data_IF_518993346681
#
_entry.id   IF_518993346681
#
_cell.length_a   1.000
_cell.length_b   1.000
_cell.length_c   1.000
_cell.angle_alpha   90.00
_cell.angle_beta   90.00
_cell.angle_gamma   90.00
#
_symmetry.space_group_name_H-M   'P 1'
#
loop_
_entity.id
_entity.type
_entity.pdbx_description
1 polymer ?
#
# COMPACT_ATOMS: atom_id res chain seq x y z
N UNK A 1 -2.86 -10.82 8.54
CA UNK A 1 -3.67 -11.47 7.31
C UNK A 1 -4.78 -10.34 6.74
N UNK A 2 -4.51 -9.02 5.32
CA UNK A 2 -5.80 -8.64 5.75
C UNK A 2 -6.69 -9.49 4.32
N UNK A 3 -8.02 -9.54 4.53
CA UNK A 3 -9.15 -10.44 4.32
C UNK A 3 -9.26 -9.14 2.81
N UNK A 4 -9.95 -9.75 1.40
CA UNK A 4 -9.83 -9.03 0.46
C UNK A 4 -10.98 -7.70 0.69
N UNK A 5 -11.15 -6.45 0.02
CA UNK A 5 -11.67 -5.47 -0.13
C UNK A 5 -13.09 -6.02 -0.42
N UNK A 6 -14.02 -5.32 -0.03
CA UNK A 6 -15.40 -5.32 -0.23
C UNK A 6 -16.50 -3.92 -0.48
N UNK A 7 -17.22 -4.05 -0.78
CA UNK A 7 -18.09 -3.02 -1.00
C UNK A 7 -18.15 -2.10 0.32
N UNK A 8 -18.56 -2.80 1.33
CA UNK A 8 -18.77 -2.45 2.48
C UNK A 8 -18.03 -1.43 3.35
N UNK A 9 -16.60 -1.47 2.84
CA UNK A 9 -15.21 -0.87 2.96
C UNK A 9 -15.25 0.39 2.87
N UNK A 10 -15.74 0.80 1.84
CA UNK A 10 -16.25 2.38 1.44
C UNK A 10 -17.16 2.78 2.58
N UNK A 11 -16.98 3.83 3.23
CA UNK A 11 -17.73 4.39 3.79
C UNK A 11 -17.65 6.01 4.16
N UNK A 12 -16.93 6.40 3.31
CA UNK A 12 -16.65 7.49 2.98
C UNK A 12 -17.95 8.15 2.37
N UNK A 13 -17.95 9.83 2.60
CA UNK A 13 -19.43 10.15 1.67
C UNK A 13 -18.88 10.90 0.40
N UNK A 14 -19.38 10.32 -0.42
CA UNK A 14 -19.74 10.87 -1.85
C UNK A 14 -19.46 11.85 -2.21
N UNK A 15 -17.83 12.37 -2.92
CA UNK A 15 -17.84 13.73 -3.39
C UNK A 15 -17.99 14.16 -4.82
N UNK A 16 -19.27 14.95 -4.76
CA UNK A 16 -19.79 15.42 -6.20
C UNK A 16 -18.69 16.31 -6.41
N UNK A 17 -18.65 16.42 -8.01
CA UNK A 17 -18.13 17.87 -8.60
C UNK A 17 -16.63 18.05 -8.96
N UNK A 18 -15.89 16.94 -8.49
CA UNK A 18 -14.77 16.60 -8.59
C UNK A 18 -14.00 15.69 -9.50
N UNK A 19 -15.34 15.30 -10.76
CA UNK A 19 -14.71 14.22 -11.56
C UNK A 19 -13.99 13.05 -11.36
N UNK A 20 -14.19 12.49 -10.35
CA UNK A 20 -13.86 11.11 -9.85
C UNK A 20 -14.92 10.62 -9.57
N UNK A 21 -15.28 9.16 -9.75
CA UNK A 21 -16.40 8.29 -9.20
C UNK A 21 -15.52 7.69 -8.26
N UNK A 22 -14.44 7.60 -7.37
CA UNK A 22 -14.48 7.10 -6.30
C UNK A 22 -12.98 6.76 -6.42
N UNK A 23 -12.47 6.88 -4.88
CA UNK A 23 -11.13 6.99 -4.26
C UNK A 23 -10.70 6.27 -3.27
N UNK A 24 -9.47 5.76 -2.75
CA UNK A 24 -9.19 4.51 -2.11
C UNK A 24 -8.38 5.39 -1.22
N UNK A 25 -7.97 5.70 -0.09
CA UNK A 25 -7.36 6.10 0.86
C UNK A 25 -6.41 5.41 1.46
N UNK A 26 -5.08 4.63 1.34
CA UNK A 26 -3.76 4.11 1.32
C UNK A 26 -3.06 4.58 2.07
N UNK A 27 -2.05 4.02 3.19
CA UNK A 27 -1.16 4.77 4.22
C UNK A 27 -0.02 3.40 4.00
N UNK A 28 1.09 4.06 4.14
CA UNK A 28 1.97 2.77 4.70
C UNK A 28 2.68 3.50 6.31
N UNK A 29 2.42 3.25 7.60
CA UNK A 29 2.32 3.82 8.68
C UNK A 29 4.05 3.04 8.93
N UNK A 30 5.04 3.85 9.13
CA UNK A 30 6.37 3.15 9.64
C UNK A 30 6.64 4.19 10.83
N UNK A 31 7.27 3.00 11.96
CA UNK A 31 7.88 3.36 13.34
C UNK A 31 9.07 2.89 13.70
N UNK A 32 9.91 3.39 14.33
CA UNK A 32 10.98 2.48 14.95
C UNK A 32 11.02 2.36 16.50
N UNK A 33 11.64 1.92 17.64
CA UNK A 33 11.87 2.28 18.69
C UNK A 33 13.18 1.53 19.22
N UNK A 34 14.35 2.12 19.88
CA UNK A 34 15.23 2.21 20.94
C UNK A 34 15.29 2.98 22.04
N UNK A 35 15.39 2.00 22.67
CA UNK A 35 14.95 2.02 24.32
C UNK A 35 16.05 2.63 24.98
N UNK A 36 17.52 2.07 24.50
CA UNK A 36 18.81 2.87 24.61
C UNK A 36 19.73 1.90 23.59
N UNK A 37 21.49 2.19 23.54
CA UNK A 37 22.07 2.70 22.76
C UNK A 37 22.67 0.81 22.24
N UNK A 38 22.10 0.14 24.22
CA UNK A 38 22.71 -1.19 24.28
C UNK A 38 21.48 -2.45 23.34
N UNK A 39 20.74 -1.93 23.36
CA UNK A 39 19.00 -2.65 22.83
C UNK A 39 18.96 -2.47 21.25
N UNK A 40 18.66 -3.82 20.67
CA UNK A 40 18.37 -3.49 18.99
C UNK A 40 17.23 -2.85 18.47
N UNK A 41 17.17 -1.64 17.81
CA UNK A 41 16.21 -1.07 17.04
C UNK A 41 15.45 -2.13 16.91
N UNK A 42 13.95 -1.53 17.31
CA UNK A 42 13.02 -2.33 16.69
C UNK A 42 12.20 -1.55 15.66
N UNK A 43 10.87 -2.36 15.06
CA UNK A 43 10.42 -1.48 13.89
C UNK A 43 8.79 -1.61 13.52
N UNK A 44 8.10 -1.24 13.30
CA UNK A 44 6.54 -1.62 12.71
C UNK A 44 5.98 -0.84 11.63
N UNK A 45 5.83 -1.77 10.65
CA UNK A 45 5.61 -0.96 9.14
C UNK A 45 3.80 -1.76 9.25
N UNK A 46 3.00 -0.51 8.99
CA UNK A 46 1.82 -1.32 8.69
C UNK A 46 0.94 -0.72 7.53
N UNK A 47 0.41 -1.71 6.32
CA UNK A 47 -0.48 -0.92 5.29
C UNK A 47 -1.71 -0.39 5.77
N UNK A 48 -2.09 1.24 5.51
CA UNK A 48 -3.57 0.86 6.12
C UNK A 48 -4.57 1.60 5.16
N UNK A 49 -5.52 0.96 4.92
CA UNK A 49 -7.00 1.59 3.99
C UNK A 49 -7.69 1.98 4.68
N UNK A 50 -8.18 3.23 4.96
CA UNK A 50 -9.00 4.04 6.07
C UNK A 50 -10.40 4.33 5.14
N UNK A 51 -11.24 3.14 5.43
CA UNK A 51 -12.37 2.82 5.43
C UNK A 51 -13.30 4.53 5.14
N UNK A 52 -13.32 5.26 6.17
CA UNK A 52 -13.87 6.37 6.28
C UNK A 52 -13.66 7.87 5.47
N UNK A 53 -12.96 7.65 5.16
CA UNK A 53 -12.34 8.76 4.46
C UNK A 53 -12.08 8.01 2.22
N UNK A 54 -12.52 6.37 2.45
CA UNK A 54 -12.70 6.08 1.17
C UNK A 54 -14.14 5.79 0.68
N UNK A 55 -14.41 6.11 -0.61
CA UNK A 55 -15.57 6.20 -0.86
C UNK A 55 -15.74 6.42 -2.37
N UNK A 56 -17.40 5.88 -3.05
CA UNK A 56 -17.43 5.39 -4.05
C UNK A 56 -18.71 5.42 -4.93
N UNK A 57 -18.73 6.10 -6.08
CA UNK A 57 -19.99 5.98 -6.62
C UNK A 57 -20.65 5.14 -6.42
N UNK A 58 -22.23 4.78 -6.31
CA UNK A 58 -22.62 3.62 -6.44
C UNK A 58 -22.94 2.72 -7.95
N UNK A 59 -22.63 3.75 -9.05
CA UNK A 59 -22.56 3.70 -10.35
C UNK A 59 -21.39 2.24 -10.80
N UNK A 60 -20.03 3.17 -10.03
CA UNK A 60 -19.10 1.74 -10.34
C UNK A 60 -18.70 0.92 -9.57
N UNK A 61 -19.71 0.23 -8.39
CA UNK A 61 -19.82 -0.84 -8.11
C UNK A 61 -20.16 -2.33 -8.34
N UNK A 62 -18.80 -2.52 -9.15
CA UNK A 62 -18.92 -3.39 -10.05
C UNK A 62 -17.49 -3.86 -9.88
N UNK A 63 -17.39 -5.47 -10.22
CA UNK A 63 -16.15 -6.55 -9.95
C UNK A 63 -14.86 -5.98 -10.27
N UNK A 64 -15.12 -5.03 -11.85
CA UNK A 64 -13.88 -4.49 -12.05
C UNK A 64 -13.20 -3.13 -11.09
N UNK A 65 -14.37 -2.33 -10.92
CA UNK A 65 -13.75 -1.48 -9.80
C UNK A 65 -13.42 -1.69 -8.75
N UNK A 66 -14.10 -2.79 -7.44
CA UNK A 66 -13.39 -3.73 -6.71
C UNK A 66 -11.95 -3.95 -6.93
N UNK A 67 -11.58 -5.01 -8.65
CA UNK A 67 -10.63 -4.95 -8.72
C UNK A 67 -9.50 -3.90 -8.00
N UNK A 68 -9.84 -2.85 -9.09
CA UNK A 68 -8.54 -1.71 -8.84
C UNK A 68 -8.59 -1.07 -7.93
N UNK A 69 -9.44 -0.92 -7.03
CA UNK A 69 -9.20 -0.66 -5.37
C UNK A 69 -8.34 -1.77 -4.71
N UNK A 70 -8.31 -2.56 -4.83
CA UNK A 70 -7.99 -4.31 -4.01
C UNK A 70 -6.34 -4.26 -5.02
N UNK A 71 -6.31 -4.02 -5.83
CA UNK A 71 -4.62 -3.73 -6.85
C UNK A 71 -3.93 -3.14 -5.68
N UNK A 72 -4.77 -1.50 -5.89
CA UNK A 72 -4.12 -0.32 -5.45
C UNK A 72 -3.83 -0.53 -4.02
N UNK A 73 -4.70 -1.54 -3.24
CA UNK A 73 -3.66 -1.69 -1.67
C UNK A 73 -2.97 -2.67 -1.49
N UNK A 74 -3.29 -3.78 -2.48
CA UNK A 74 -2.42 -4.52 -2.81
C UNK A 74 -0.58 -4.00 -3.07
N UNK A 75 -0.68 -3.22 -3.71
CA UNK A 75 0.73 -2.11 -3.99
C UNK A 75 1.08 -1.44 -2.57
N UNK A 76 0.06 -1.11 -2.10
CA UNK A 76 0.82 -0.53 -0.80
C UNK A 76 1.10 -1.74 0.44
N UNK A 77 0.51 -2.89 0.83
CA UNK A 77 0.92 -4.01 1.11
C UNK A 77 2.08 -4.28 1.06
N UNK A 78 2.47 -4.43 -0.55
CA UNK A 78 4.16 -5.02 -1.50
C UNK A 78 5.28 -3.82 -0.66
N UNK A 79 4.70 -2.90 -0.69
CA UNK A 79 5.74 -1.48 -0.43
C UNK A 79 6.29 -1.81 1.27
N UNK A 80 4.98 -1.85 1.87
CA UNK A 80 4.96 -2.12 3.51
C UNK A 80 6.08 -3.42 3.82
N UNK A 81 6.09 -4.95 3.11
CA UNK A 81 6.29 -5.45 3.48
C UNK A 81 7.93 -5.70 2.92
N UNK A 82 8.24 -4.78 1.81
CA UNK A 82 9.36 -4.33 0.70
C UNK A 82 10.12 -4.06 2.00
N UNK A 83 9.41 -2.75 2.57
CA UNK A 83 9.99 -2.24 3.76
C UNK A 83 10.23 -2.89 4.86
N UNK A 84 9.47 -4.01 5.33
CA UNK A 84 9.94 -4.85 6.69
C UNK A 84 11.59 -5.59 5.99
N UNK A 85 11.44 -5.81 5.19
CA UNK A 85 12.40 -6.89 4.82
C UNK A 85 13.93 -5.68 5.07
N UNK A 86 13.43 -4.84 4.32
CA UNK A 86 14.76 -3.75 4.61
C UNK A 86 15.40 -3.52 5.82
N UNK A 87 14.04 -3.53 6.69
CA UNK A 87 14.53 -2.80 7.87
C UNK A 87 15.07 -3.95 8.87
N UNK A 88 14.46 -5.51 8.31
CA UNK A 88 14.99 -6.47 9.06
C UNK A 88 16.51 -7.10 8.86
N UNK A 89 17.20 -6.76 7.35
CA UNK A 89 18.56 -6.61 7.26
C UNK A 89 19.32 -5.50 7.56
N UNK A 90 18.74 -4.48 8.41
CA UNK A 90 19.60 -3.06 8.25
C UNK A 90 20.40 -3.58 9.59
N UNK A 91 21.04 -3.01 9.99
CA UNK A 91 22.24 -2.66 11.42
C UNK A 91 21.98 -1.02 10.76
N UNK A 92 21.30 -0.37 12.50
CA UNK A 92 21.06 0.75 12.79
C UNK A 92 22.00 1.25 13.81
N UNK A 93 22.76 0.23 14.31
CA UNK A 93 23.69 1.15 15.57
C UNK A 93 23.03 1.93 16.24
N UNK A 94 24.12 2.34 16.82
CA UNK A 94 23.51 3.76 17.94
C UNK A 94 22.17 4.52 17.92
N UNK A 95 22.43 4.88 16.81
CA UNK A 95 21.57 6.37 16.19
C UNK A 95 20.39 5.61 14.97
N UNK A 96 19.12 4.96 15.56
CA UNK A 96 18.77 4.72 13.90
C UNK A 96 18.16 5.59 12.82
N UNK A 97 17.97 6.93 13.73
CA UNK A 97 16.80 7.61 12.91
C UNK A 97 17.77 7.94 11.71
N UNK A 98 18.48 8.29 10.88
CA UNK A 98 19.29 8.30 9.98
C UNK A 98 19.03 7.93 8.49
N UNK A 99 19.08 6.37 9.50
CA UNK A 99 19.37 4.97 8.33
C UNK A 99 17.32 4.69 7.92
N UNK A 100 16.71 4.94 9.48
CA UNK A 100 14.97 4.59 9.49
C UNK A 100 14.78 5.27 8.40
N UNK A 101 14.99 6.72 8.58
CA UNK A 101 14.26 7.64 7.56
C UNK A 101 14.24 7.70 6.24
N UNK A 102 16.05 7.24 5.76
CA UNK A 102 16.36 6.80 4.46
C UNK A 102 15.61 6.05 3.98
N UNK A 103 15.99 4.51 4.07
CA UNK A 103 14.93 3.56 3.85
C UNK A 103 13.41 3.61 4.02
N UNK A 104 12.88 4.48 4.63
CA UNK A 104 11.63 5.13 4.82
C UNK A 104 11.03 6.10 3.40
N UNK A 105 11.92 7.13 3.47
CA UNK A 105 12.14 7.73 1.84
C UNK A 105 12.14 7.38 0.18
N UNK A 106 12.80 5.91 0.64
CA UNK A 106 13.32 5.34 -0.20
C UNK A 106 11.69 4.41 -0.84
N UNK A 107 11.28 3.80 -0.05
CA UNK A 107 10.34 3.13 -0.40
C UNK A 107 8.91 3.50 -0.85
N UNK A 108 8.89 5.14 0.08
CA UNK A 108 7.70 5.85 -0.14
C UNK A 108 7.63 6.33 -1.75
N UNK A 109 9.29 6.58 -2.24
CA UNK A 109 9.69 7.09 -3.16
C UNK A 109 8.77 5.73 -4.31
N UNK A 110 9.49 4.43 -4.42
CA UNK A 110 9.82 3.31 -5.46
C UNK A 110 7.96 3.35 -4.91
N UNK A 111 7.00 3.31 -4.40
CA UNK A 111 5.47 3.20 -4.16
C UNK A 111 4.96 4.43 -5.07
N UNK A 112 5.23 5.55 -4.87
CA UNK A 112 4.40 6.72 -5.70
C UNK A 112 4.91 5.80 -6.78
N UNK A 113 6.25 5.71 -7.58
CA UNK A 113 6.49 5.61 -8.79
C UNK A 113 5.39 4.65 -9.37
N UNK A 114 5.70 2.90 -8.59
CA UNK A 114 4.79 2.00 -9.21
C UNK A 114 3.04 2.47 -8.97
N UNK A 115 2.69 3.20 -8.35
CA UNK A 115 1.76 3.43 -7.98
C UNK A 115 0.94 4.70 -9.49
N UNK A 116 1.86 5.72 -10.02
CA UNK A 116 2.00 6.29 -10.96
C UNK A 116 1.62 5.26 -12.19
N UNK A 117 3.07 4.64 -12.59
CA UNK A 117 2.61 3.34 -13.29
C UNK A 117 1.56 2.63 -13.46
N UNK A 118 1.06 1.80 -12.09
CA UNK A 118 -0.38 1.20 -12.20
C UNK A 118 -1.50 2.49 -13.08
N UNK A 119 -1.14 3.56 -12.23
CA UNK A 119 -2.86 4.20 -12.45
C UNK A 119 -2.45 4.51 -14.50
N UNK A 120 -1.52 4.92 -14.47
CA UNK A 120 -1.07 5.05 -16.03
C UNK A 120 -1.10 3.97 -16.91
N UNK A 121 -1.07 3.00 -16.67
CA UNK A 121 -0.86 1.83 -17.78
C UNK A 121 -2.55 1.22 -17.60
N UNK A 122 -2.80 1.30 -16.79
CA UNK A 122 -4.51 0.63 -16.32
C UNK A 122 -5.41 1.42 -17.29
N UNK A 123 -4.80 3.34 -17.04
CA UNK A 123 -5.59 4.07 -17.69
C UNK A 123 -6.82 4.31 -16.51
N UNK A 124 -6.15 4.89 -15.16
CA UNK A 124 -7.30 4.45 -13.63
C UNK A 124 -7.89 3.59 -13.50
N UNK A 125 -7.80 2.34 -14.00
CA UNK A 125 -9.03 0.94 -14.16
C UNK A 125 -9.57 1.23 -15.26
N UNK A 126 -10.14 1.41 -15.98
CA UNK A 126 -11.00 1.50 -17.39
C UNK A 126 -10.18 0.74 -18.43
N UNK A 127 -9.00 0.17 -18.76
CA UNK A 127 -8.36 -1.17 -19.35
C UNK A 127 -7.92 -2.87 -18.85
N UNK A 128 -8.75 -3.34 -18.17
CA UNK A 128 -9.11 -4.47 -17.98
C UNK A 128 -8.23 -5.50 -18.05
N UNK A 129 -7.45 -5.47 -19.21
CA UNK A 129 -6.47 -6.02 -19.58
C UNK A 129 -4.93 -5.97 -19.07
N UNK A 130 -4.82 -4.51 -18.86
CA UNK A 130 -3.92 -4.38 -18.08
C UNK A 130 -3.82 -4.29 -16.60
N UNK A 131 -5.30 -4.14 -15.95
CA UNK A 131 -5.52 -4.06 -15.19
C UNK A 131 -5.23 -5.86 -13.89
N UNK A 132 -5.59 -6.78 -15.03
CA UNK A 132 -5.58 -8.26 -14.83
C UNK A 132 -3.86 -8.46 -14.73
N UNK A 133 -3.07 -7.89 -15.55
CA UNK A 133 -1.61 -7.82 -15.76
C UNK A 133 -1.03 -7.78 -14.51
N UNK A 134 -1.67 -6.45 -13.94
CA UNK A 134 -0.89 -5.50 -13.04
C UNK A 134 -1.58 -6.54 -11.19
N UNK A 135 -2.74 -7.01 -11.47
CA UNK A 135 -3.08 -8.16 -10.61
C UNK A 135 -2.41 -9.42 -10.30
N UNK A 136 -2.01 -9.90 -11.61
CA UNK A 136 -1.17 -11.18 -11.46
C UNK A 136 0.48 -10.86 -11.01
N UNK A 137 0.87 -9.53 -11.32
CA UNK A 137 2.22 -9.42 -10.95
C UNK A 137 2.40 -9.09 -9.72
N UNK A 138 1.34 -8.12 -8.71
CA UNK A 138 0.87 -7.87 -7.49
C UNK A 138 0.72 -9.52 -6.45
N UNK A 139 0.06 -9.98 -6.91
CA UNK A 139 -0.01 -11.21 -6.14
C UNK A 139 1.25 -12.04 -6.19
N UNK A 140 2.25 -12.54 -7.07
CA UNK A 140 3.25 -12.85 -7.43
C UNK A 140 4.37 -12.15 -6.19
N UNK A 141 4.41 -10.74 -6.63
CA UNK A 141 5.18 -9.96 -5.45
C UNK A 141 5.10 -10.48 -3.87
N UNK A 142 3.35 -9.94 -3.96
CA UNK A 142 3.20 -10.53 -2.41
C UNK A 142 3.30 -12.35 -1.72
N UNK A 143 3.59 -12.70 -2.78
CA UNK A 143 3.45 -14.42 -2.42
C UNK A 143 5.04 -14.15 -2.08
N UNK A 144 5.81 -13.67 -3.01
CA UNK A 144 7.47 -13.48 -2.75
C UNK A 144 8.08 -13.19 -0.92
N UNK A 145 7.58 -12.17 -1.25
CA UNK A 145 7.48 -11.37 0.00
C UNK A 145 6.65 -11.58 1.60
N UNK A 146 6.15 -13.69 1.30
CA UNK A 146 5.12 -13.84 2.36
C UNK A 146 6.03 -14.04 3.70
N UNK A 147 6.94 -14.11 3.89
CA UNK A 147 7.75 -13.94 5.06
C UNK A 147 7.55 -12.82 5.89
N UNK A 148 7.42 -12.16 5.60
CA UNK A 148 7.39 -10.48 5.68
C UNK A 148 5.82 -9.77 5.88
N UNK A 149 4.96 -10.46 5.79
CA UNK A 149 3.47 -10.11 6.12
C UNK A 149 3.16 -10.22 7.76
N UNK A 150 2.35 -8.93 7.74
CA UNK A 150 1.76 -8.96 9.42
C UNK A 150 0.86 -9.99 9.51
#
# INVERSE_FOLDING_TARGET
>A
MSRPLSWSDFKGEVIDGIGLSGEIFCMNLANFEKKNALVKTTYSVVSVFDRNKSWVDPKIKTSHGLMYFQVTFDIYEVHARKLRKDLSEADFGSDPNQQFQQKYNASMTELTQEFNSFRKETKMGSVMGELKKWRIKIDEELKQLESYKN
#
